data_IF_155464152118
#
_entry.id   IF_155464152118
#
_cell.length_a   1.000
_cell.length_b   1.000
_cell.length_c   1.000
_cell.angle_alpha   90.00
_cell.angle_beta   90.00
_cell.angle_gamma   90.00
#
_symmetry.space_group_name_H-M   'P 1'
#
loop_
_entity.id
_entity.type
_entity.pdbx_description
1 polymer ?
#
# COMPACT_ATOMS: atom_id res chain seq x y z
N UNK A 1 3.99 20.18 -4.33
CA UNK A 1 4.10 19.24 -4.95
C UNK A 1 2.82 19.62 -6.32
N UNK A 2 2.92 19.46 -7.43
CA UNK A 2 2.11 20.33 -8.32
C UNK A 2 1.81 19.36 -8.99
N UNK A 3 0.23 19.45 -9.12
CA UNK A 3 -0.85 18.83 -9.96
C UNK A 3 -0.93 19.04 -11.55
N UNK A 4 -0.76 18.07 -12.35
CA UNK A 4 -1.09 18.06 -13.74
C UNK A 4 -2.40 17.76 -14.50
N UNK A 5 -2.62 17.61 -15.51
CA UNK A 5 -3.74 17.26 -16.40
C UNK A 5 -3.51 17.32 -17.49
N UNK A 6 -3.00 15.66 -17.72
CA UNK A 6 -2.30 15.12 -19.39
C UNK A 6 -3.12 14.86 -20.02
N UNK A 7 -4.34 14.32 -19.45
CA UNK A 7 -5.20 13.54 -19.79
C UNK A 7 -6.87 14.35 -20.32
N UNK A 8 -6.49 15.49 -20.33
CA UNK A 8 -7.67 16.76 -19.96
C UNK A 8 -9.02 16.42 -19.14
N UNK A 9 -9.06 15.63 -18.24
CA UNK A 9 -10.38 15.32 -17.46
C UNK A 9 -10.64 16.54 -17.00
N UNK A 10 -12.21 16.70 -16.92
CA UNK A 10 -12.68 18.36 -16.34
C UNK A 10 -12.47 18.78 -15.39
N UNK A 11 -12.68 19.89 -15.30
CA UNK A 11 -11.93 20.99 -14.14
C UNK A 11 -12.26 20.56 -13.07
N UNK A 12 -13.73 20.35 -12.61
CA UNK A 12 -14.14 19.72 -11.48
C UNK A 12 -13.80 18.94 -10.82
N UNK A 13 -13.09 17.71 -11.33
CA UNK A 13 -12.32 16.73 -10.69
C UNK A 13 -10.61 17.10 -10.29
N UNK A 14 -10.06 18.26 -11.25
CA UNK A 14 -9.40 18.63 -11.35
C UNK A 14 -9.31 19.31 -9.80
N UNK A 15 -9.73 20.26 -9.19
CA UNK A 15 -10.16 20.70 -8.79
C UNK A 15 -10.54 20.48 -7.13
N UNK A 16 -11.63 19.17 -7.22
CA UNK A 16 -11.77 18.52 -6.25
C UNK A 16 -10.00 17.72 -5.45
N UNK A 17 -9.31 17.29 -6.70
CA UNK A 17 -7.71 16.68 -6.44
C UNK A 17 -7.10 17.96 -5.69
N UNK A 18 -6.67 19.21 -6.36
CA UNK A 18 -6.08 19.64 -5.61
C UNK A 18 -6.61 20.63 -4.33
N UNK A 19 -7.73 20.47 -3.61
CA UNK A 19 -8.80 20.42 -2.71
C UNK A 19 -9.13 19.77 -1.57
N UNK A 20 -7.41 19.49 -1.15
CA UNK A 20 -7.10 17.73 0.03
C UNK A 20 -6.99 18.57 1.10
N UNK A 21 -8.41 18.07 1.99
CA UNK A 21 -8.36 18.61 2.94
C UNK A 21 -7.72 18.25 4.20
N UNK A 22 -6.89 17.01 3.94
CA UNK A 22 -5.90 16.15 4.79
C UNK A 22 -4.98 17.19 5.36
N UNK A 23 -4.97 17.13 6.67
CA UNK A 23 -4.23 17.68 7.29
C UNK A 23 -3.73 17.05 8.09
N UNK A 24 -2.74 16.67 9.00
CA UNK A 24 -1.98 15.97 10.01
C UNK A 24 -1.64 16.51 11.35
N UNK A 25 -1.87 17.41 11.52
CA UNK A 25 -2.11 18.40 12.18
C UNK A 25 -0.66 19.01 12.69
N UNK A 26 -0.03 19.32 13.75
CA UNK A 26 1.48 19.73 13.83
C UNK A 26 2.34 18.93 14.25
N UNK A 27 2.15 17.69 13.86
CA UNK A 27 2.67 16.39 14.10
C UNK A 27 4.00 15.94 12.45
N UNK A 28 4.93 15.44 13.31
CA UNK A 28 5.78 15.65 12.71
C UNK A 28 5.46 14.26 11.13
N UNK A 29 4.86 12.99 11.80
CA UNK A 29 4.46 11.96 10.82
C UNK A 29 3.39 11.50 11.42
N UNK A 30 2.06 11.20 10.07
CA UNK A 30 1.34 10.75 10.51
C UNK A 30 1.48 9.13 10.60
N UNK A 31 0.34 8.44 10.93
CA UNK A 31 1.09 6.98 11.21
C UNK A 31 1.09 6.53 9.64
N UNK A 32 0.57 6.79 8.64
CA UNK A 32 0.42 5.96 7.11
C UNK A 32 2.04 6.72 6.81
N UNK A 33 2.64 7.58 7.39
CA UNK A 33 4.30 8.33 7.28
C UNK A 33 5.11 7.31 7.79
N UNK A 34 4.69 6.98 9.17
CA UNK A 34 5.67 6.63 10.12
C UNK A 34 5.59 4.80 9.33
N UNK A 35 4.85 4.15 9.01
CA UNK A 35 4.97 2.82 8.66
C UNK A 35 5.20 2.68 7.55
N UNK A 36 5.39 3.65 6.46
CA UNK A 36 6.26 3.91 5.02
C UNK A 36 7.47 3.89 5.13
N UNK A 37 7.98 3.57 4.20
CA UNK A 37 9.92 3.47 4.11
C UNK A 37 10.72 5.16 4.64
N UNK A 38 11.60 5.18 5.15
CA UNK A 38 11.83 6.36 5.52
C UNK A 38 12.25 7.56 4.54
N UNK A 39 13.69 6.23 3.83
CA UNK A 39 13.80 6.77 2.63
C UNK A 39 12.69 7.42 1.62
N UNK A 40 11.66 6.97 1.35
CA UNK A 40 10.68 8.02 0.73
C UNK A 40 9.91 9.04 1.20
N UNK A 41 9.23 8.85 2.84
CA UNK A 41 9.27 10.25 3.23
C UNK A 41 10.15 10.70 3.09
N UNK A 42 11.39 10.86 3.05
CA UNK A 42 12.33 11.96 3.08
C UNK A 42 12.12 12.66 1.66
N UNK A 43 12.51 11.87 0.89
CA UNK A 43 12.59 12.20 -0.49
C UNK A 43 11.62 12.98 -1.04
N UNK A 44 10.31 12.56 -0.60
CA UNK A 44 8.99 13.66 -1.05
C UNK A 44 9.15 14.63 -0.06
N UNK A 45 9.54 15.09 0.95
CA UNK A 45 9.78 15.88 2.00
C UNK A 45 10.95 17.27 1.40
N UNK A 46 12.09 16.55 0.69
CA UNK A 46 13.37 17.70 0.21
C UNK A 46 12.96 17.82 -1.41
N UNK A 47 12.14 17.10 -1.88
CA UNK A 47 11.28 17.25 -3.35
C UNK A 47 10.54 17.95 -3.39
N UNK A 48 9.51 18.41 -2.44
CA UNK A 48 7.97 18.35 -2.43
C UNK A 48 8.35 19.61 -3.77
N UNK A 49 8.53 20.87 -4.12
CA UNK A 49 8.87 21.85 -4.95
C UNK A 49 8.70 21.03 -6.26
N UNK A 50 9.38 19.90 -6.23
CA UNK A 50 9.32 19.44 -7.82
C UNK A 50 8.57 18.48 -7.89
N UNK A 51 8.49 17.93 -7.23
CA UNK A 51 7.02 16.51 -7.37
C UNK A 51 5.47 17.28 -8.64
N UNK A 52 5.72 15.94 -9.48
CA UNK A 52 4.81 16.37 -9.90
C UNK A 52 3.48 15.24 -10.09
N UNK A 53 2.50 15.40 -9.95
CA UNK A 53 1.25 14.15 -10.06
C UNK A 53 0.48 14.60 -10.98
N UNK A 54 -0.20 13.33 -11.66
CA UNK A 54 -1.18 13.77 -13.00
C UNK A 54 -2.58 13.09 -11.73
N UNK A 55 -3.74 14.30 -12.41
CA UNK A 55 -4.98 14.60 -11.73
C UNK A 55 -5.89 12.87 -11.56
N UNK A 56 -5.57 12.09 -13.16
CA UNK A 56 -5.85 10.95 -12.63
C UNK A 56 -5.02 9.78 -11.72
N UNK A 57 -3.46 9.60 -11.61
CA UNK A 57 -3.17 9.56 -10.75
C UNK A 57 -3.79 9.42 -8.95
N UNK A 58 -5.04 10.52 -8.17
CA UNK A 58 -5.15 10.81 -7.73
C UNK A 58 -6.45 10.45 -7.34
N UNK A 59 -7.25 9.92 -8.53
CA UNK A 59 -8.87 9.73 -8.64
C UNK A 59 -9.08 8.67 -7.39
N UNK A 60 -7.91 7.57 -6.50
CA UNK A 60 -8.25 6.43 -5.80
C UNK A 60 -8.27 7.28 -4.78
N UNK A 61 -7.92 8.44 -4.40
CA UNK A 61 -7.75 9.25 -2.92
C UNK A 61 -8.42 9.84 -2.76
N UNK A 62 -9.11 10.33 -4.18
CA UNK A 62 -10.73 11.43 -4.13
C UNK A 62 -12.16 10.23 -3.63
N UNK A 63 -12.08 9.39 -4.27
CA UNK A 63 -12.94 8.27 -4.04
C UNK A 63 -12.73 7.53 -2.70
N UNK A 64 -11.30 7.62 -2.40
CA UNK A 64 -11.35 6.99 -0.58
C UNK A 64 -12.02 8.31 0.24
N UNK A 65 -11.60 9.77 0.06
CA UNK A 65 -12.01 10.98 0.90
C UNK A 65 -13.47 10.89 0.79
N UNK A 66 -14.11 10.63 -0.57
CA UNK A 66 -15.38 10.59 -0.89
C UNK A 66 -16.76 9.82 0.10
N UNK A 67 -15.94 8.55 -0.25
CA UNK A 67 -16.66 7.08 0.99
C UNK A 67 -16.65 7.53 2.24
N UNK A 68 -15.24 7.67 2.65
CA UNK A 68 -15.22 8.15 4.31
C UNK A 68 -15.98 8.99 4.67
N UNK A 69 -16.44 10.18 4.16
CA UNK A 69 -17.13 11.33 4.15
C UNK A 69 -19.11 10.34 4.40
N UNK A 70 -19.48 9.82 3.42
CA UNK A 70 -20.02 9.19 3.09
C UNK A 70 -20.66 8.19 4.34
N UNK A 71 -19.67 7.72 4.72
CA UNK A 71 -19.99 6.50 5.95
C UNK A 71 -19.79 7.43 7.10
N UNK A 72 -19.10 8.39 7.81
CA UNK A 72 -19.07 9.42 8.50
C UNK A 72 -20.21 9.52 8.84
N UNK A 73 -20.98 10.51 7.97
CA UNK A 73 -22.43 10.78 7.62
C UNK A 73 -23.17 9.87 8.12
N UNK A 74 -23.35 8.53 7.76
CA UNK A 74 -24.05 7.48 8.15
C UNK A 74 -23.95 6.67 9.31
N UNK A 75 -22.91 7.11 10.10
CA UNK A 75 -22.44 6.41 11.50
C UNK A 75 -22.67 7.85 12.39
N UNK A 76 -23.11 9.08 12.32
CA UNK A 76 -23.35 10.05 13.11
C UNK A 76 -23.81 9.82 14.50
N UNK A 77 -25.39 9.20 13.96
CA UNK A 77 -26.18 8.88 14.72
C UNK A 77 -26.26 7.41 15.58
N UNK A 78 -25.13 7.01 16.12
CA UNK A 78 -25.17 5.42 16.13
C UNK A 78 -24.21 5.55 17.54
N UNK A 79 -24.71 5.19 18.44
CA UNK A 79 -24.42 5.64 20.11
C UNK A 79 -23.04 4.75 19.40
N UNK A 80 -22.15 4.69 20.90
CA UNK A 80 -20.85 4.13 21.08
C UNK A 80 -20.47 4.49 19.88
N UNK A 81 -20.00 5.31 18.81
CA UNK A 81 -19.56 5.37 17.72
C UNK A 81 -18.51 6.39 17.78
N UNK A 82 -17.44 6.39 17.93
CA UNK A 82 -16.35 7.73 17.29
C UNK A 82 -16.26 7.57 16.19
N UNK A 83 -15.42 8.88 15.64
CA UNK A 83 -15.65 8.89 14.35
C UNK A 83 -14.56 10.04 14.13
N UNK A 84 -13.98 10.01 13.08
CA UNK A 84 -12.07 10.70 12.43
C UNK A 84 -11.75 11.11 13.31
N UNK A 85 -11.43 10.71 14.55
CA UNK A 85 -10.60 10.99 15.71
C UNK A 85 -9.52 10.72 15.49
N UNK A 86 -8.43 12.13 15.53
CA UNK A 86 -7.01 12.09 15.12
C UNK A 86 -6.41 12.63 17.14
N UNK A 87 -5.69 11.34 16.81
CA UNK A 87 -4.76 10.79 18.27
C UNK A 87 -3.39 11.46 17.98
N UNK A 88 -3.14 11.42 19.39
CA UNK A 88 -1.49 12.09 19.03
C UNK A 88 -0.79 11.34 19.90
N UNK A 89 0.59 10.93 19.83
CA UNK A 89 1.82 10.84 21.04
C UNK A 89 2.74 11.41 20.38
N UNK A 90 3.77 11.15 21.63
CA UNK A 90 5.28 12.00 21.59
C UNK A 90 6.00 10.99 21.61
N UNK A 91 6.97 10.36 21.03
CA UNK A 91 7.95 9.00 20.72
C UNK A 91 9.25 9.29 20.08
N UNK A 92 10.10 9.17 21.01
CA UNK A 92 11.67 9.98 20.59
C UNK A 92 12.06 11.59 20.50
N UNK A 93 11.03 11.87 20.96
CA UNK A 93 10.65 13.58 21.01
C UNK A 93 10.16 14.42 19.35
N UNK A 94 9.53 13.00 18.70
CA UNK A 94 8.72 13.32 17.67
C UNK A 94 7.46 13.31 18.22
N UNK A 95 6.36 14.32 17.42
CA UNK A 95 5.10 13.93 17.72
C UNK A 95 4.70 13.05 16.55
N UNK A 96 3.91 12.00 16.78
CA UNK A 96 3.25 11.84 15.35
C UNK A 96 1.89 11.46 15.90
N UNK A 97 1.05 11.36 14.44
CA UNK A 97 -0.46 11.55 14.61
C UNK A 97 -1.21 9.98 14.05
N UNK A 98 -2.51 9.93 14.53
CA UNK A 98 -3.34 9.06 13.71
C UNK A 98 -4.76 9.46 13.82
N UNK A 99 -5.72 9.70 12.26
CA UNK A 99 -6.81 10.01 12.05
C UNK A 99 -7.47 9.00 12.23
N UNK A 100 -8.63 7.84 13.23
CA UNK A 100 -8.84 6.33 13.24
C UNK A 100 -10.10 7.20 12.39
N UNK A 101 -10.68 6.13 11.33
CA UNK A 101 -11.79 6.29 10.70
C UNK A 101 -12.86 6.07 11.85
N UNK A 102 -12.82 5.01 12.64
CA UNK A 102 -13.86 4.40 13.37
C UNK A 102 -13.65 3.69 14.58
N UNK A 103 -14.12 4.51 15.71
CA UNK A 103 -14.19 3.52 16.69
C UNK A 103 -15.44 3.31 17.66
N UNK A 104 -15.38 1.61 18.35
CA UNK A 104 -16.84 1.55 18.68
C UNK A 104 -16.69 1.10 19.74
N UNK A 105 -17.09 1.56 20.83
CA UNK A 105 -17.10 0.92 22.40
C UNK A 105 -18.19 -0.12 22.64
N UNK A 106 -17.68 -1.45 23.05
CA UNK A 106 -18.42 -2.58 23.19
C UNK A 106 -19.31 -2.42 24.38
N UNK A 107 -19.37 -1.54 25.14
CA UNK A 107 -20.14 -1.41 26.31
C UNK A 107 -19.49 -2.25 27.67
N UNK A 108 -18.30 -3.13 27.42
CA UNK A 108 -17.63 -3.88 28.33
C UNK A 108 -16.30 -3.29 28.88
N UNK A 109 -15.85 -2.43 28.46
CA UNK A 109 -15.15 -1.66 29.00
C UNK A 109 -13.91 -2.10 27.66
N UNK A 110 -14.12 -2.47 26.62
CA UNK A 110 -13.39 -3.19 25.30
C UNK A 110 -13.78 -2.18 24.34
N UNK A 111 -13.08 -2.21 23.34
CA UNK A 111 -13.19 -0.93 22.07
C UNK A 111 -12.75 -2.47 20.43
N UNK A 112 -13.56 -1.49 19.31
CA UNK A 112 -13.32 -2.31 18.58
C UNK A 112 -12.79 -0.94 17.40
N UNK A 113 -11.94 -1.46 16.32
CA UNK A 113 -11.63 0.09 15.47
C UNK A 113 -11.66 -0.82 14.12
N UNK A 114 -12.38 0.04 13.44
CA UNK A 114 -12.64 -0.07 12.07
C UNK A 114 -12.04 0.63 10.99
N UNK A 115 -11.27 0.21 9.71
CA UNK A 115 -10.78 1.43 8.56
C UNK A 115 -11.56 0.62 7.50
N UNK A 116 -12.04 2.26 7.11
CA UNK A 116 -11.85 1.59 5.73
C UNK A 116 -11.66 2.23 4.39
N UNK A 117 -11.46 1.21 3.46
CA UNK A 117 -10.21 0.82 2.66
C UNK A 117 -11.47 0.82 1.16
N UNK A 118 -11.14 1.93 0.10
CA UNK A 118 -11.39 1.73 -1.60
C UNK A 118 -10.48 0.63 -1.77
N UNK A 119 -10.27 -0.66 -2.03
CA UNK A 119 -9.14 -1.22 -2.38
C UNK A 119 -10.15 -2.51 -4.05
N UNK A 120 -8.85 -3.25 -3.96
CA UNK A 120 -9.25 -4.86 -4.92
C UNK A 120 -9.59 -5.59 -4.30
N UNK A 121 -10.03 -6.42 -5.29
CA UNK A 121 -10.12 -8.29 -4.53
C UNK A 121 -9.05 -8.66 -4.25
N UNK A 122 -7.95 -8.19 -4.99
CA UNK A 122 -6.68 -8.65 -4.88
C UNK A 122 -5.87 -8.44 -3.28
N UNK A 123 -6.06 -7.18 -3.26
CA UNK A 123 -5.63 -6.96 -1.68
C UNK A 123 -5.88 -7.76 -0.41
N UNK A 124 -7.34 -7.74 -0.78
CA UNK A 124 -7.82 -8.78 0.59
C UNK A 124 -7.73 -10.60 0.11
N UNK A 125 -7.18 -10.45 -0.73
CA UNK A 125 -6.59 -11.46 -0.77
C UNK A 125 -5.62 -11.69 -1.01
N UNK A 126 -4.69 -10.93 -0.45
CA UNK A 126 -3.40 -10.95 -0.01
C UNK A 126 -3.02 -10.64 1.27
N UNK A 127 -1.30 -10.94 1.39
CA UNK A 127 -1.17 -10.69 3.06
C UNK A 127 -0.59 -8.95 2.63
N UNK A 128 -0.92 -8.01 3.69
CA UNK A 128 -0.91 -6.84 3.50
C UNK A 128 -0.49 -6.32 5.22
N UNK A 129 0.60 -6.61 5.40
CA UNK A 129 1.39 -6.31 6.77
C UNK A 129 1.24 -4.58 6.70
N UNK A 130 0.85 -3.77 6.20
CA UNK A 130 0.90 -2.45 6.30
C UNK A 130 -0.39 -2.30 6.71
N UNK A 131 -1.42 -2.66 6.82
CA UNK A 131 -2.81 -2.41 7.30
C UNK A 131 -2.89 -3.14 8.63
N UNK A 132 -2.11 -4.13 8.92
CA UNK A 132 -1.20 -4.54 10.53
C UNK A 132 -1.02 -3.18 11.14
N UNK A 133 0.18 -3.06 10.58
CA UNK A 133 1.12 -2.03 11.22
C UNK A 133 0.26 -0.41 11.41
N UNK A 134 -0.41 -0.41 10.72
CA UNK A 134 -1.58 0.53 10.91
C UNK A 134 -2.46 0.50 11.90
N UNK A 135 -3.40 -0.01 12.16
CA UNK A 135 -4.60 -0.29 13.07
C UNK A 135 -3.80 -0.33 14.26
N UNK A 136 -2.68 -1.26 14.50
CA UNK A 136 -1.92 -1.51 15.65
C UNK A 136 -1.51 0.05 16.05
N UNK A 137 -0.92 0.63 15.44
CA UNK A 137 -0.86 2.20 15.92
C UNK A 137 -1.87 2.82 16.00
N UNK A 138 -2.76 2.73 15.58
CA UNK A 138 -3.79 3.44 15.98
C UNK A 138 -4.39 2.57 17.37
N UNK A 139 -4.28 1.46 17.51
CA UNK A 139 -4.73 0.93 19.00
C UNK A 139 -4.24 1.61 19.35
N UNK A 140 -2.62 1.85 19.47
CA UNK A 140 -1.97 2.15 20.44
C UNK A 140 -1.99 3.59 20.96
N UNK A 141 -2.40 4.39 20.10
CA UNK A 141 -3.08 5.81 19.87
C UNK A 141 -4.02 5.90 20.99
N UNK A 142 -4.98 5.04 20.64
CA UNK A 142 -6.46 5.27 20.97
C UNK A 142 -6.37 4.88 22.53
N UNK A 143 -5.11 4.04 23.04
CA UNK A 143 -4.91 3.86 24.51
C UNK A 143 -3.97 4.79 25.17
N UNK A 144 -3.18 4.99 24.48
CA UNK A 144 -2.37 6.99 24.99
C UNK A 144 -2.91 8.03 25.28
N UNK A 145 -4.07 8.07 24.48
CA UNK A 145 -5.17 9.21 24.46
C UNK A 145 -6.39 9.59 25.53
N UNK A 146 -6.58 8.07 25.42
CA UNK A 146 -7.71 7.75 25.98
C UNK A 146 -8.11 6.73 27.14
N UNK A 147 -7.01 5.53 27.26
CA UNK A 147 -6.99 4.36 27.94
C UNK A 147 -7.73 3.28 27.42
N UNK A 148 -8.37 3.41 26.02
CA UNK A 148 -9.61 2.69 25.48
C UNK A 148 -8.32 1.35 24.92
N UNK A 149 -8.93 0.02 25.44
CA UNK A 149 -8.86 -1.54 25.45
C UNK A 149 -9.09 -1.96 24.24
N UNK A 150 -8.34 -1.70 23.11
CA UNK A 150 -8.55 -2.78 22.14
C UNK A 150 -8.52 -3.88 21.62
N UNK A 151 -9.66 -4.55 21.11
CA UNK A 151 -9.68 -6.21 21.23
C UNK A 151 -9.64 -6.49 20.30
N UNK A 152 -10.62 -5.46 19.19
CA UNK A 152 -10.64 -6.21 17.59
C UNK A 152 -10.43 -4.96 17.03
N UNK A 153 -9.82 -5.73 15.78
CA UNK A 153 -9.21 -4.88 14.34
C UNK A 153 -9.34 -5.24 13.19
N UNK A 154 -10.35 -3.95 12.72
CA UNK A 154 -10.66 -4.67 11.68
C UNK A 154 -10.99 -3.53 10.25
N UNK A 155 -9.87 -4.39 9.06
CA UNK A 155 -10.59 -3.09 7.81
C UNK A 155 -11.76 -3.89 6.93
N UNK A 156 -12.69 -2.44 7.01
CA UNK A 156 -13.80 -3.06 5.94
C UNK A 156 -13.62 -2.39 5.07
N UNK A 157 -13.12 -3.55 3.69
CA UNK A 157 -12.78 -2.88 1.73
C UNK A 157 -13.62 -3.00 1.62
N UNK A 158 -14.33 -1.91 0.96
CA UNK A 158 -15.24 -1.78 -0.24
C UNK A 158 -14.15 -2.12 -1.56
N UNK A 159 -15.07 -3.28 -2.13
CA UNK A 159 -14.44 -4.00 -3.75
C UNK A 159 -14.32 -3.46 -4.31
N UNK A 160 -13.47 -2.24 -5.15
CA UNK A 160 -14.08 -1.21 -6.92
C UNK A 160 -13.88 -2.58 -7.83
N UNK A 161 -13.24 -3.70 -8.03
CA UNK A 161 -13.19 -4.20 -9.32
C UNK A 161 -14.03 -5.55 -8.72
N UNK A 162 -14.84 -5.73 -7.56
CA UNK A 162 -15.38 -7.13 -7.40
C UNK A 162 -17.04 -7.33 -8.50
N UNK A 163 -16.64 -8.55 -9.21
CA UNK A 163 -17.28 -9.20 -10.12
C UNK A 163 -18.74 -9.67 -9.97
N UNK A 164 -19.52 -9.75 -9.67
CA UNK A 164 -21.04 -10.71 -9.13
C UNK A 164 -20.22 -12.08 -9.49
N UNK A 165 -20.34 -12.02 -11.41
CA UNK A 165 -20.21 -13.61 -11.61
C UNK A 165 -18.87 -14.17 -11.80
N UNK A 166 -18.04 -13.29 -10.76
CA UNK A 166 -16.44 -14.53 -10.13
C UNK A 166 -17.10 -15.16 -9.26
N UNK A 167 -17.92 -14.20 -8.07
CA UNK A 167 -18.51 -14.90 -6.29
C UNK A 167 -19.31 -15.90 -6.98
N UNK A 168 -19.92 -16.03 -8.14
CA UNK A 168 -20.97 -17.41 -8.13
C UNK A 168 -20.09 -18.35 -8.76
N UNK A 169 -18.98 -18.21 -9.49
CA UNK A 169 -17.96 -19.60 -9.87
C UNK A 169 -16.74 -19.75 -9.39
N UNK A 170 -16.54 -18.82 -8.20
CA UNK A 170 -15.33 -18.76 -7.34
C UNK A 170 -15.71 -18.67 -5.95
N UNK A 171 -15.80 -20.10 -5.13
CA UNK A 171 -15.59 -19.91 -3.88
C UNK A 171 -14.63 -19.42 -2.94
N UNK A 172 -13.88 -19.13 -3.40
CA UNK A 172 -12.34 -18.33 -2.91
C UNK A 172 -12.34 -17.06 -3.41
N UNK A 173 -13.49 -16.70 -3.96
CA UNK A 173 -13.55 -15.14 -4.94
C UNK A 173 -14.13 -14.72 -3.66
N UNK A 174 -14.30 -13.02 -3.39
CA UNK A 174 -15.08 -12.60 -2.29
C UNK A 174 -16.36 -12.78 -2.45
N UNK A 175 -17.65 -12.77 -1.53
CA UNK A 175 -19.12 -13.42 -1.96
C UNK A 175 -19.88 -12.41 -2.14
N UNK A 176 -19.04 -11.10 -1.23
CA UNK A 176 -19.33 -9.86 -1.36
C UNK A 176 -19.06 -8.50 -1.88
N UNK A 177 -18.87 -7.76 -2.34
CA UNK A 177 -18.75 -6.04 -2.83
C UNK A 177 -17.87 -5.77 -1.16
N UNK A 178 -18.40 -6.35 -0.20
CA UNK A 178 -17.67 -5.70 0.68
C UNK A 178 -16.95 -6.65 1.80
N UNK A 179 -15.86 -6.81 1.82
CA UNK A 179 -14.99 -7.87 3.15
C UNK A 179 -14.26 -7.35 3.90
N UNK A 180 -15.08 -8.17 5.32
CA UNK A 180 -14.83 -7.82 6.63
C UNK A 180 -13.20 -8.14 6.54
N UNK A 181 -12.12 -7.94 7.02
CA UNK A 181 -10.29 -8.33 7.27
C UNK A 181 -10.48 -8.26 9.09
N UNK A 182 -10.26 -9.26 9.40
CA UNK A 182 -9.89 -9.19 10.80
C UNK A 182 -8.24 -9.58 11.09
N UNK A 183 -8.04 -8.29 11.83
CA UNK A 183 -6.07 -8.03 11.80
C UNK A 183 -5.89 -8.12 13.23
N UNK A 184 -5.07 -9.38 13.86
CA UNK A 184 -4.05 -9.62 14.92
C UNK A 184 -4.03 -8.16 15.82
N UNK A 185 -4.46 -8.30 16.71
CA UNK A 185 -4.06 -7.25 17.85
C UNK A 185 -2.96 -7.49 18.12
N UNK A 186 -1.34 -6.12 18.55
CA UNK A 186 -0.43 -6.22 18.80
C UNK A 186 -0.95 -6.26 20.58
N UNK A 187 0.52 -6.83 21.02
CA UNK A 187 0.76 -6.52 22.58
C UNK A 187 0.95 -4.69 22.74
N UNK A 188 0.81 -3.95 23.30
CA UNK A 188 0.95 -2.62 23.53
C UNK A 188 2.46 -2.31 23.63
N UNK A 189 3.25 -3.23 24.34
CA UNK A 189 4.67 -3.22 24.41
C UNK A 189 5.59 -3.38 22.97
N UNK A 190 4.46 -4.41 21.68
CA UNK A 190 5.39 -5.05 20.46
C UNK A 190 5.03 -3.35 19.66
N UNK A 191 3.74 -3.04 20.07
CA UNK A 191 3.20 -1.94 19.14
C UNK A 191 4.13 -1.19 19.73
N UNK A 192 4.36 -0.06 20.70
CA UNK A 192 5.41 0.63 21.53
C UNK A 192 7.15 0.39 20.91
N UNK A 193 7.45 -0.47 21.08
CA UNK A 193 8.66 -1.09 20.00
C UNK A 193 8.95 -0.75 18.62
N UNK A 194 7.60 -1.06 17.93
CA UNK A 194 7.77 -0.73 16.25
C UNK A 194 7.42 0.82 16.31
N UNK A 195 6.77 0.87 17.09
CA UNK A 195 6.60 2.85 16.72
C UNK A 195 7.97 3.44 16.93
N UNK A 196 8.47 3.32 17.98
CA UNK A 196 9.69 3.89 18.60
C UNK A 196 11.28 3.29 17.48
N UNK A 197 11.14 2.42 16.90
CA UNK A 197 11.85 2.01 15.95
C UNK A 197 11.63 2.95 14.59
N UNK A 198 10.31 2.89 14.03
CA UNK A 198 10.20 3.36 13.03
C UNK A 198 10.38 4.91 13.15
N UNK A 199 10.04 5.57 14.52
CA UNK A 199 10.61 7.00 14.48
C UNK A 199 12.08 6.62 14.15
N UNK A 200 12.75 5.94 14.93
CA UNK A 200 14.45 6.13 15.37
C UNK A 200 14.76 5.82 13.40
N UNK A 201 14.32 5.16 13.05
CA UNK A 201 14.66 4.90 11.47
C UNK A 201 14.33 6.04 10.12
N UNK A 202 13.12 7.03 10.77
CA UNK A 202 13.27 8.14 10.20
C UNK A 202 13.71 9.21 10.39
N UNK A 203 14.33 9.21 11.97
CA UNK A 203 15.21 10.48 12.33
C UNK A 203 16.38 10.40 11.80
N UNK A 204 17.08 8.77 11.77
CA UNK A 204 18.44 8.84 10.96
C UNK A 204 18.14 8.94 9.21
N UNK A 205 17.24 8.95 9.03
CA UNK A 205 16.88 9.45 7.64
C UNK A 205 17.21 10.54 7.61
N UNK A 206 16.28 11.68 8.26
CA UNK A 206 16.35 12.86 8.54
C UNK A 206 17.85 13.51 8.85
N UNK A 207 17.97 12.59 9.60
CA UNK A 207 20.08 13.31 10.07
C UNK A 207 20.75 12.89 9.17
N UNK A 208 20.52 11.81 7.91
CA UNK A 208 21.73 11.80 6.61
C UNK A 208 21.22 13.02 5.78
N UNK A 209 20.07 13.28 5.48
CA UNK A 209 19.74 14.47 4.85
C UNK A 209 20.84 15.83 4.73
N UNK A 210 20.32 15.72 6.41
CA UNK A 210 21.00 17.16 6.78
C UNK A 210 22.01 17.27 7.28
N UNK A 211 23.04 16.07 6.88
CA UNK A 211 24.63 15.75 6.73
C UNK A 211 24.83 15.87 5.40
N UNK A 212 24.07 15.31 4.23
CA UNK A 212 24.63 15.22 3.01
C UNK A 212 25.08 13.84 3.08
N UNK A 213 24.79 13.13 4.06
CA UNK A 213 25.15 11.30 3.89
C UNK A 213 23.76 10.24 2.82
N UNK A 214 24.09 9.36 2.02
CA UNK A 214 23.58 8.66 1.94
C UNK A 214 22.22 8.38 2.75
N UNK A 215 21.05 8.24 2.07
CA UNK A 215 20.05 7.42 2.67
C UNK A 215 20.21 6.23 2.85
N UNK A 216 19.58 5.18 3.74
CA UNK A 216 19.46 4.17 3.60
C UNK A 216 18.83 3.62 2.48
N UNK A 217 19.02 2.21 2.11
CA UNK A 217 18.06 1.74 1.15
C UNK A 217 17.06 0.89 1.54
N UNK A 218 16.03 1.35 0.51
CA UNK A 218 14.81 0.62 0.82
C UNK A 218 14.84 -0.99 1.19
N UNK A 219 14.12 -1.81 1.39
CA UNK A 219 14.64 -3.39 1.62
C UNK A 219 13.52 -3.81 0.24
N UNK A 220 14.03 -5.13 0.16
CA UNK A 220 12.84 -5.64 -0.78
C UNK A 220 11.45 -6.01 -0.89
N UNK A 221 10.94 -6.34 0.14
CA UNK A 221 9.78 -5.46 0.45
C UNK A 221 9.08 -4.31 0.57
N UNK A 222 9.57 -3.36 1.40
CA UNK A 222 9.58 -2.14 0.80
C UNK A 222 9.53 -1.53 -0.42
N UNK A 223 10.20 -2.67 -1.43
CA UNK A 223 10.23 -2.38 -2.88
C UNK A 223 8.95 -3.66 -3.88
N UNK A 224 8.63 -3.62 -2.93
CA UNK A 224 7.81 -4.41 -3.69
C UNK A 224 8.50 -5.84 -4.20
N UNK A 225 9.32 -6.41 -4.38
CA UNK A 225 10.37 -6.82 -5.27
C UNK A 225 9.78 -8.23 -5.32
N UNK A 226 9.14 -8.67 -6.79
CA UNK A 226 9.03 -9.83 -7.36
C UNK A 226 9.92 -10.57 -7.66
N UNK A 227 9.82 -11.91 -6.98
CA UNK A 227 10.97 -12.68 -7.82
C UNK A 227 11.23 -12.94 -9.41
N UNK A 228 12.06 -13.89 -9.59
CA UNK A 228 11.90 -14.06 -10.94
C UNK A 228 11.04 -15.36 -11.12
N UNK A 229 10.65 -15.27 -12.06
CA UNK A 229 9.58 -16.41 -13.07
C UNK A 229 9.80 -16.57 -14.34
N UNK A 230 9.44 -17.83 -14.41
CA UNK A 230 9.70 -18.43 -16.06
C UNK A 230 8.20 -18.66 -16.65
N UNK A 231 8.00 -17.68 -17.53
CA UNK A 231 6.68 -17.49 -17.71
C UNK A 231 6.21 -18.72 -19.10
N UNK A 232 5.53 -19.60 -18.89
CA UNK A 232 5.24 -20.34 -20.28
C UNK A 232 4.32 -19.43 -21.26
N UNK A 233 5.00 -19.13 -22.07
CA UNK A 233 4.30 -18.42 -23.41
C UNK A 233 3.80 -18.79 -24.18
N UNK A 234 2.75 -18.68 -25.45
CA UNK A 234 2.57 -19.30 -26.70
C UNK A 234 2.45 -17.98 -27.83
N UNK A 235 3.14 -18.47 -28.71
CA UNK A 235 3.05 -17.78 -29.83
C UNK A 235 1.92 -16.81 -30.00
N UNK A 236 2.25 -15.73 -30.69
CA UNK A 236 1.00 -14.59 -30.37
C UNK A 236 0.29 -14.23 -29.78
N UNK A 237 0.35 -14.72 -28.36
CA UNK A 237 0.09 -14.02 -27.36
C UNK A 237 0.98 -13.14 -26.35
N UNK A 238 0.31 -12.32 -25.80
CA UNK A 238 1.28 -10.92 -24.98
C UNK A 238 1.31 -11.50 -23.81
N UNK A 239 0.53 -12.41 -23.08
CA UNK A 239 0.60 -12.94 -21.94
C UNK A 239 0.84 -14.17 -21.36
N UNK A 240 1.56 -14.38 -20.63
CA UNK A 240 1.43 -15.55 -20.14
C UNK A 240 0.43 -16.78 -20.04
N UNK A 241 0.55 -17.71 -20.64
CA UNK A 241 -0.47 -18.91 -20.51
C UNK A 241 -0.94 -19.23 -18.86
N UNK A 242 1.07 -19.11 -18.30
CA UNK A 242 0.80 -19.62 -16.44
C UNK A 242 2.35 -19.83 -16.15
N UNK A 243 2.53 -18.84 -15.03
CA UNK A 243 3.96 -18.43 -14.43
C UNK A 243 4.32 -19.36 -13.66
N UNK A 244 5.93 -19.71 -13.92
CA UNK A 244 6.18 -20.93 -13.01
C UNK A 244 6.98 -19.98 -11.98
N UNK A 245 7.59 -20.60 -11.02
CA UNK A 245 8.98 -20.13 -9.78
C UNK A 245 10.26 -20.73 -10.18
N UNK A 246 10.14 -21.87 -11.13
CA UNK A 246 11.66 -22.44 -11.66
C UNK A 246 11.66 -22.50 -13.10
N UNK A 247 13.09 -22.50 -13.51
CA UNK A 247 13.02 -23.16 -14.88
C UNK A 247 12.30 -24.38 -15.70
N UNK A 248 12.33 -25.64 -14.41
CA UNK A 248 12.33 -27.16 -15.02
C UNK A 248 10.73 -27.22 -15.18
N UNK A 249 9.75 -26.52 -13.99
CA UNK A 249 8.62 -26.94 -14.14
C UNK A 249 8.23 -25.89 -15.21
N UNK A 250 8.53 -25.10 -15.54
CA UNK A 250 8.24 -24.27 -16.87
C UNK A 250 8.22 -24.96 -18.29
N UNK A 251 9.72 -25.70 -18.25
CA UNK A 251 10.35 -26.51 -19.86
C UNK A 251 9.16 -27.72 -19.74
N UNK A 252 8.65 -28.45 -18.33
CA UNK A 252 8.26 -29.53 -18.34
C UNK A 252 7.47 -29.01 -18.85
N UNK A 253 6.02 -28.24 -18.43
CA UNK A 253 5.15 -28.29 -18.97
C UNK A 253 5.14 -27.43 -20.13
N UNK A 254 5.94 -26.67 -21.12
CA UNK A 254 5.95 -26.59 -22.35
C UNK A 254 6.03 -28.06 -23.13
N UNK A 255 6.82 -28.48 -22.80
CA UNK A 255 7.02 -29.82 -24.00
C UNK A 255 5.80 -30.61 -23.55
N UNK A 256 5.08 -31.12 -22.30
CA UNK A 256 3.59 -31.85 -22.54
C UNK A 256 2.99 -31.11 -23.19
N UNK A 257 2.72 -29.85 -23.23
CA UNK A 257 1.54 -29.35 -24.43
C UNK A 257 1.75 -29.18 -25.38
N UNK A 258 3.38 -29.36 -26.01
CA UNK A 258 3.93 -30.24 -27.11
C UNK A 258 3.29 -31.46 -28.13
N UNK A 259 3.54 -32.03 -26.81
CA UNK A 259 3.53 -33.63 -26.81
C UNK A 259 2.10 -33.99 -27.19
N UNK A 260 1.38 -33.23 -26.56
CA UNK A 260 -0.21 -33.82 -26.43
C UNK A 260 -0.77 -33.08 -27.73
N UNK A 261 -0.82 -32.15 -28.44
CA UNK A 261 -1.30 -31.72 -29.43
C UNK A 261 -0.41 -32.48 -31.04
N UNK A 262 0.41 -32.75 -30.96
CA UNK A 262 0.92 -33.47 -32.30
C UNK A 262 1.10 -32.47 -33.19
N UNK A 263 1.21 -31.08 -32.93
CA UNK A 263 2.01 -29.97 -34.01
C UNK A 263 2.36 -29.14 -32.91
N UNK A 264 3.79 -28.68 -33.14
CA UNK A 264 4.42 -27.24 -32.51
C UNK A 264 3.83 -26.19 -32.40
N UNK A 265 3.19 -26.03 -31.44
CA UNK A 265 2.02 -25.34 -30.75
C UNK A 265 2.85 -23.82 -30.28
N UNK A 266 3.93 -23.59 -30.59
CA UNK A 266 4.66 -22.08 -30.68
C UNK A 266 4.59 -21.83 -28.86
N UNK A 267 4.34 -22.96 -28.17
CA UNK A 267 4.64 -22.67 -26.55
C UNK A 267 6.87 -22.74 -26.49
N UNK A 268 6.73 -21.52 -25.59
CA UNK A 268 7.72 -21.37 -24.76
C UNK A 268 8.10 -20.69 -23.54
N UNK A 269 9.11 -20.89 -23.40
CA UNK A 269 9.53 -20.52 -21.85
C UNK A 269 10.25 -18.90 -21.74
N UNK A 270 9.88 -17.92 -21.10
CA UNK A 270 10.52 -16.63 -21.31
C UNK A 270 11.22 -16.31 -19.87
N UNK A 271 12.07 -16.37 -19.63
CA UNK A 271 12.55 -16.14 -17.98
C UNK A 271 12.30 -14.72 -18.16
N UNK A 272 11.56 -14.17 -16.85
CA UNK A 272 11.65 -12.86 -16.04
C UNK A 272 12.04 -12.67 -14.86
N UNK A 273 13.28 -11.92 -15.02
CA UNK A 273 13.57 -11.39 -14.27
C UNK A 273 13.00 -10.51 -12.87
N UNK A 274 13.43 -10.92 -11.83
CA UNK A 274 12.58 -10.15 -10.25
C UNK A 274 12.87 -8.53 -10.44
N UNK A 275 12.08 -7.74 -10.58
CA UNK A 275 11.69 -6.44 -10.58
C UNK A 275 11.18 -5.61 -9.30
N UNK A 276 11.78 -4.61 -8.88
CA UNK A 276 11.07 -3.99 -7.59
C UNK A 276 9.77 -2.92 -8.15
N UNK A 277 8.89 -3.65 -8.41
CA UNK A 277 7.72 -3.02 -8.92
C UNK A 277 7.22 -1.77 -8.22
N UNK A 278 7.44 -1.08 -7.31
CA UNK A 278 6.88 -0.32 -6.95
C UNK A 278 7.72 1.15 -7.34
N UNK A 279 9.16 1.01 -7.45
CA UNK A 279 9.97 1.73 -8.25
C UNK A 279 9.15 1.70 -10.13
N UNK A 280 9.60 0.44 -10.88
CA UNK A 280 9.30 0.46 -11.85
C UNK A 280 7.82 0.64 -12.50
N UNK A 281 6.76 0.40 -11.17
CA UNK A 281 5.55 0.51 -11.81
C UNK A 281 5.05 2.15 -11.76
N UNK A 282 5.96 3.33 -11.20
CA UNK A 282 5.47 4.46 -10.97
C UNK A 282 4.62 4.60 -9.47
N UNK A 283 5.15 2.98 -8.87
CA UNK A 283 4.05 3.23 -7.58
C UNK A 283 4.76 4.24 -6.87
N UNK A 284 6.27 4.57 -6.62
CA UNK A 284 6.85 5.34 -5.82
C UNK A 284 7.40 6.92 -6.68
N UNK A 285 6.67 7.55 -5.76
CA UNK A 285 6.46 9.09 -6.25
C UNK A 285 7.91 9.78 -6.84
N UNK A 286 8.89 8.95 -5.66
CA UNK A 286 10.07 9.80 -5.80
C UNK A 286 11.03 9.01 -6.62
N UNK A 287 10.24 7.90 -7.52
CA UNK A 287 11.67 6.87 -8.06
C UNK A 287 12.38 7.89 -9.05
N UNK A 288 12.04 9.00 -9.46
CA UNK A 288 12.74 9.82 -10.29
C UNK A 288 13.99 10.80 -9.90
N UNK A 289 13.88 10.51 -8.43
CA UNK A 289 14.97 11.58 -7.38
C UNK A 289 15.63 10.40 -6.71
N UNK A 290 15.63 8.62 -6.46
CA UNK A 290 15.94 7.77 -6.01
C UNK A 290 17.00 7.20 -6.27
N UNK A 291 18.40 7.41 -5.99
CA UNK A 291 19.55 6.98 -6.66
C UNK A 291 19.46 5.31 -6.63
N UNK A 292 18.91 4.71 -5.22
CA UNK A 292 18.79 3.16 -5.20
C UNK A 292 18.21 2.64 -6.51
N UNK A 293 16.82 3.64 -7.55
CA UNK A 293 16.36 3.08 -8.49
C UNK A 293 16.93 3.38 -9.60
N UNK A 294 17.56 4.47 -9.71
CA UNK A 294 18.30 5.07 -11.01
C UNK A 294 19.79 4.25 -10.61
N UNK A 295 20.59 3.60 -10.04
CA UNK A 295 21.71 2.22 -10.02
C UNK A 295 21.30 1.15 -10.65
N UNK A 296 19.91 0.90 -10.39
CA UNK A 296 19.15 -0.20 -10.60
C UNK A 296 18.86 -0.43 -12.26
N UNK A 297 18.88 0.68 -12.97
CA UNK A 297 18.26 1.22 -14.21
C UNK A 297 20.06 0.80 -15.11
N UNK A 298 20.53 1.31 -14.70
CA UNK A 298 22.00 1.64 -15.14
C UNK A 298 22.39 0.08 -15.27
N UNK A 299 23.01 -0.76 -14.10
CA UNK A 299 23.32 -1.70 -14.46
C UNK A 299 22.08 -2.97 -14.84
N UNK A 300 20.81 -3.10 -15.15
CA UNK A 300 20.54 -4.00 -16.33
C UNK A 300 20.58 -3.33 -17.75
N UNK A 301 21.05 -2.06 -17.76
CA UNK A 301 21.27 -1.65 -19.35
C UNK A 301 23.16 -2.80 -20.03
N UNK A 302 23.29 -2.91 -18.53
CA UNK A 302 25.27 -3.83 -19.51
C UNK A 302 25.12 -5.20 -19.32
N UNK A 303 23.93 -5.84 -19.13
CA UNK A 303 23.69 -6.90 -19.73
C UNK A 303 22.98 -7.16 -21.30
N UNK A 304 22.74 -6.08 -21.99
CA UNK A 304 22.02 -7.15 -23.33
C UNK A 304 23.39 -6.73 -24.95
N UNK A 305 24.27 -6.72 -24.32
CA UNK A 305 25.14 -6.65 -25.57
C UNK A 305 26.47 -7.75 -25.64
N UNK A 306 26.18 -8.84 -25.34
CA UNK A 306 26.93 -10.14 -25.41
C UNK A 306 26.78 -11.15 -26.43
#
# INVERSE_FOLDING_TARGET
MRITNKYGVPETIVRAVQDDEYDKGDSVLSVTQLISPPRIVILQSVNEHNLEVDVVNRVPALLGTAVHKILEKGSKDLPHYHLEERLFDVVRGWKISGAVDVQIDNGDGTWEINDYKITSVYSVQSDKPEWEQQLNCYAYLAYKNHGRRITSLKIVAILRDWVRKQAELKPDYPQSQIAVVDIPVWSLEKVGAFIADRVRLHQEAQKAVDSGEPLVYCTDEERWVRGETWALMKEGRKSAVKLYDNQEDATRAAKELGESRGLNPGHYVEHRHGSPIRCAGNYCLVAGYCRQWQGSLVQGSGEGSG
#
